data_IF_158964594792
#
_entry.id   IF_158964594792
#
_cell.length_a   1.000
_cell.length_b   1.000
_cell.length_c   1.000
_cell.angle_alpha   90.00
_cell.angle_beta   90.00
_cell.angle_gamma   90.00
#
_symmetry.space_group_name_H-M   'P 1'
#
loop_
_entity.id
_entity.type
_entity.pdbx_description
1 polymer ?
#
# COMPACT_ATOMS: atom_id res chain seq x y z
N UNK A 1 -6.49 -40.13 -27.06
CA UNK A 1 -4.98 -40.08 -27.30
C UNK A 1 -5.08 -38.89 -28.28
N UNK A 2 -5.29 -37.93 -27.40
CA UNK A 2 -4.45 -36.80 -26.52
C UNK A 2 -5.11 -36.10 -25.73
N UNK A 3 -5.17 -36.31 -24.19
CA UNK A 3 -5.03 -35.27 -23.32
C UNK A 3 -4.44 -34.07 -23.15
N UNK A 4 -4.98 -33.06 -23.78
CA UNK A 4 -4.34 -32.06 -23.26
C UNK A 4 -4.88 -31.14 -22.41
N UNK A 5 -4.26 -31.80 -21.31
CA UNK A 5 -4.13 -30.72 -19.73
C UNK A 5 -4.87 -29.57 -19.21
N UNK A 6 -5.43 -29.96 -17.99
CA UNK A 6 -6.08 -29.16 -17.15
C UNK A 6 -5.54 -27.58 -17.27
N UNK A 7 -6.48 -27.06 -17.55
CA UNK A 7 -6.43 -25.49 -16.83
C UNK A 7 -6.47 -25.72 -15.25
N UNK A 8 -5.70 -25.95 -14.60
CA UNK A 8 -5.78 -25.40 -12.96
C UNK A 8 -5.85 -24.30 -13.01
N UNK A 9 -7.10 -23.81 -12.12
CA UNK A 9 -7.14 -22.03 -12.48
C UNK A 9 -6.02 -21.67 -11.10
N UNK A 10 -5.19 -21.00 -11.33
CA UNK A 10 -4.13 -19.90 -10.29
C UNK A 10 -5.67 -19.50 -9.35
N UNK A 11 -4.68 -19.50 -8.16
CA UNK A 11 -5.55 -19.00 -7.16
C UNK A 11 -5.18 -17.62 -7.21
N UNK A 12 -6.64 -17.53 -8.12
CA UNK A 12 -6.89 -16.14 -8.22
C UNK A 12 -8.25 -15.55 -6.89
N UNK A 13 -7.55 -15.28 -5.37
CA UNK A 13 -7.97 -14.74 -4.13
C UNK A 13 -8.42 -13.46 -4.07
N UNK A 14 -7.71 -12.94 -4.34
CA UNK A 14 -6.91 -11.37 -3.54
C UNK A 14 -6.61 -10.40 -4.27
N UNK A 15 -8.26 -10.27 -5.66
CA UNK A 15 -8.04 -9.08 -6.19
C UNK A 15 -7.86 -7.78 -5.42
N UNK A 16 -7.68 -7.19 -5.79
CA UNK A 16 -7.37 -5.53 -5.78
C UNK A 16 -8.87 -4.82 -6.25
N UNK A 17 -9.43 -4.46 -5.44
CA UNK A 17 -10.82 -3.18 -6.00
C UNK A 17 -10.83 -2.09 -5.57
N UNK A 18 -10.84 -1.06 -6.71
CA UNK A 18 -10.47 0.52 -6.56
C UNK A 18 -11.60 1.10 -6.76
N UNK A 19 -12.11 1.90 -6.04
CA UNK A 19 -13.40 2.15 -6.02
C UNK A 19 -13.59 3.78 -5.35
N UNK A 20 -14.04 4.59 -6.53
CA UNK A 20 -14.25 6.31 -6.02
C UNK A 20 -15.60 6.89 -5.44
N UNK A 21 -15.34 6.44 -4.05
CA UNK A 21 -16.60 6.49 -3.35
C UNK A 21 -17.24 8.46 -3.38
N UNK A 22 -16.23 9.14 -3.57
CA UNK A 22 -16.89 10.56 -4.04
C UNK A 22 -16.24 11.34 -4.85
N UNK A 23 -16.19 12.48 -5.19
CA UNK A 23 -15.66 13.24 -6.11
C UNK A 23 -14.53 13.72 -5.30
N UNK A 24 -13.81 13.35 -4.43
CA UNK A 24 -12.44 13.43 -3.11
C UNK A 24 -12.13 12.28 -2.81
N UNK A 25 -12.70 11.34 -2.74
CA UNK A 25 -12.69 9.83 -2.10
C UNK A 25 -12.45 8.80 -3.00
N UNK A 26 -11.02 8.08 -2.62
CA UNK A 26 -11.01 6.79 -3.40
C UNK A 26 -10.43 5.89 -2.21
N UNK A 27 -11.07 4.48 -2.22
CA UNK A 27 -11.34 3.40 -1.72
C UNK A 27 -10.96 2.04 -1.95
N UNK A 28 -9.99 1.95 -1.80
CA UNK A 28 -8.51 0.35 -2.46
C UNK A 28 -9.08 -0.53 -1.10
N UNK A 29 -9.39 -1.97 -1.63
CA UNK A 29 -9.88 -2.76 -0.94
C UNK A 29 -9.27 -4.05 -1.23
N UNK A 30 -8.41 -4.58 -0.50
CA UNK A 30 -7.79 -5.93 -0.95
C UNK A 30 -8.03 -6.70 0.73
N UNK A 31 -8.10 -8.38 0.30
CA UNK A 31 -8.06 -9.15 1.39
C UNK A 31 -6.42 -9.71 1.16
N UNK A 32 -5.89 -9.95 2.66
CA UNK A 32 -4.91 -10.61 2.13
C UNK A 32 -4.44 -11.94 3.31
N UNK A 33 -3.70 -12.78 2.55
CA UNK A 33 -3.73 -14.23 3.54
C UNK A 33 -2.63 -14.23 4.11
N UNK A 34 -2.95 -13.26 5.38
CA UNK A 34 -1.92 -13.11 6.94
C UNK A 34 -2.71 -12.17 7.31
N UNK A 35 -2.42 -12.86 8.97
CA UNK A 35 -2.78 -12.35 10.28
C UNK A 35 -2.60 -10.67 10.37
N UNK A 36 -3.11 -10.29 10.82
CA UNK A 36 -3.38 -8.45 10.74
C UNK A 36 -1.85 -7.53 11.04
N UNK A 37 -1.53 -8.26 12.14
CA UNK A 37 -0.11 -8.00 13.23
C UNK A 37 0.77 -7.89 11.85
N UNK A 38 0.78 -8.98 11.15
CA UNK A 38 2.21 -9.37 10.08
C UNK A 38 1.89 -7.98 8.62
N UNK A 39 0.72 -8.10 8.64
CA UNK A 39 0.37 -7.56 7.43
C UNK A 39 0.54 -5.83 7.74
N UNK A 40 0.29 -5.19 9.37
CA UNK A 40 0.46 -4.09 9.87
C UNK A 40 2.12 -3.70 10.13
N UNK A 41 3.02 -4.94 10.26
CA UNK A 41 4.54 -4.64 10.44
C UNK A 41 4.94 -4.76 9.07
N UNK A 42 4.62 -5.31 7.66
CA UNK A 42 5.08 -4.94 6.48
C UNK A 42 4.44 -3.15 6.44
N UNK A 43 3.50 -2.81 6.70
CA UNK A 43 3.06 -1.16 6.20
C UNK A 43 4.18 -0.06 7.39
N UNK A 44 4.69 -0.69 8.45
CA UNK A 44 5.13 -0.19 9.59
C UNK A 44 6.36 -0.15 9.67
N UNK A 45 7.41 -1.10 9.58
CA UNK A 45 8.32 -1.15 9.29
C UNK A 45 9.23 -0.90 7.71
N UNK A 46 10.07 0.14 7.70
CA UNK A 46 10.75 0.40 6.67
C UNK A 46 11.51 -0.19 6.01
N UNK A 47 12.22 -1.94 6.91
CA UNK A 47 12.41 -2.82 5.90
C UNK A 47 11.77 -3.32 5.41
N UNK A 48 10.79 -3.27 5.79
CA UNK A 48 9.57 -4.60 4.88
C UNK A 48 9.12 -3.81 3.58
N UNK A 49 8.21 -2.21 4.76
CA UNK A 49 7.56 -1.20 2.82
C UNK A 49 8.67 -1.15 2.01
N UNK A 50 9.80 -0.84 2.30
CA UNK A 50 10.66 -0.85 0.94
C UNK A 50 10.76 -1.90 -0.03
N UNK A 51 10.02 -3.03 0.28
CA UNK A 51 10.20 -3.94 -0.56
C UNK A 51 8.59 -4.49 -1.23
N UNK A 52 7.98 -3.81 -1.31
CA UNK A 52 6.42 -4.15 -1.75
C UNK A 52 6.19 -2.81 -2.04
N UNK A 53 6.24 -1.71 -1.47
CA UNK A 53 6.08 -0.37 -1.98
C UNK A 53 6.32 0.58 -3.59
N UNK A 54 7.25 0.20 -3.60
CA UNK A 54 7.83 0.40 -5.26
C UNK A 54 7.07 -0.28 -5.93
N UNK A 55 6.36 -0.44 -7.36
CA UNK A 55 5.93 -1.24 -8.43
C UNK A 55 7.31 -1.30 -9.15
N UNK A 56 7.80 -2.91 -9.22
CA UNK A 56 9.35 -3.61 -9.67
C UNK A 56 9.09 -3.44 -11.19
N UNK A 57 7.88 -3.39 -11.64
CA UNK A 57 7.51 -2.83 -13.09
C UNK A 57 8.18 -1.27 -13.56
N UNK A 58 8.18 -0.66 -12.30
CA UNK A 58 8.73 0.70 -12.21
C UNK A 58 10.22 1.26 -12.59
N UNK A 59 10.64 0.07 -11.95
CA UNK A 59 12.27 0.28 -12.11
C UNK A 59 12.67 1.38 -11.34
N UNK A 60 12.08 1.59 -10.35
CA UNK A 60 12.60 2.47 -9.41
C UNK A 60 13.14 1.59 -8.22
N UNK A 61 13.61 2.55 -7.18
CA UNK A 61 14.11 2.04 -5.75
C UNK A 61 13.85 3.11 -4.81
N UNK A 62 13.29 2.15 -3.83
CA UNK A 62 13.87 3.31 -2.31
C UNK A 62 15.09 3.49 -1.94
N UNK A 63 15.65 4.52 -2.26
CA UNK A 63 17.02 5.59 -1.65
C UNK A 63 17.13 5.29 -0.39
N UNK A 64 15.64 6.03 0.47
CA UNK A 64 15.90 6.51 1.83
C UNK A 64 14.37 5.89 2.17
N UNK A 65 14.03 5.42 3.16
CA UNK A 65 13.26 5.02 4.03
C UNK A 65 13.19 5.20 5.47
N UNK A 66 12.22 6.77 5.79
CA UNK A 66 12.48 6.84 6.80
C UNK A 66 10.93 6.73 7.67
N UNK A 67 10.72 6.05 8.49
CA UNK A 67 9.48 5.72 9.30
C UNK A 67 9.17 6.15 10.40
N UNK A 68 8.87 7.15 11.36
CA UNK A 68 8.59 6.96 12.75
C UNK A 68 7.05 6.94 13.13
N UNK A 69 6.48 5.73 12.84
CA UNK A 69 5.16 5.42 13.07
C UNK A 69 4.66 5.01 14.51
N UNK A 70 4.39 6.31 15.03
CA UNK A 70 3.36 6.94 15.90
C UNK A 70 3.14 8.22 16.06
N UNK A 71 1.78 8.44 16.31
CA UNK A 71 1.04 9.58 16.19
C UNK A 71 2.20 10.74 16.46
N UNK A 72 1.68 11.78 15.50
CA UNK A 72 3.05 12.90 15.31
C UNK A 72 4.35 12.64 14.54
N UNK A 73 4.63 11.54 14.50
CA UNK A 73 5.41 10.92 13.53
C UNK A 73 5.78 11.57 12.43
N UNK A 74 7.03 11.89 12.05
CA UNK A 74 7.07 12.17 10.42
C UNK A 74 7.24 10.57 9.78
N UNK A 75 7.08 10.78 8.28
CA UNK A 75 7.58 9.59 7.15
C UNK A 75 8.13 10.44 6.34
N UNK A 76 9.45 10.14 5.49
CA UNK A 76 10.26 10.46 4.02
C UNK A 76 10.69 9.26 3.42
N UNK A 77 10.19 9.31 2.12
CA UNK A 77 10.29 7.88 1.23
C UNK A 77 11.21 8.62 0.41
N UNK A 78 12.24 8.66 0.04
CA UNK A 78 12.93 8.98 -1.53
C UNK A 78 12.94 7.97 -2.19
N UNK A 79 12.46 8.46 -3.21
CA UNK A 79 12.91 6.77 -4.61
C UNK A 79 12.89 7.53 -6.04
N UNK A 80 13.69 6.76 -6.95
CA UNK A 80 14.47 6.80 -7.81
C UNK A 80 15.00 6.34 -8.54
N UNK A 81 15.65 6.29 -9.96
CA UNK A 81 16.58 5.96 -10.95
C UNK A 81 18.05 6.59 -10.33
N UNK A 82 19.02 6.10 -10.20
CA UNK A 82 20.39 6.73 -10.10
C UNK A 82 21.11 8.11 -11.22
N UNK A 83 19.92 8.59 -12.23
CA UNK A 83 20.05 9.29 -13.11
C UNK A 83 19.34 10.44 -13.35
N UNK A 84 18.11 10.45 -12.44
CA UNK A 84 16.88 11.15 -12.53
C UNK A 84 16.75 11.78 -10.95
N UNK A 85 16.06 13.02 -11.31
CA UNK A 85 15.66 13.79 -9.92
C UNK A 85 14.67 12.55 -8.82
N UNK A 86 15.34 12.42 -7.87
CA UNK A 86 14.26 11.38 -6.95
C UNK A 86 13.34 12.04 -6.63
N UNK A 87 11.88 11.43 -6.24
CA UNK A 87 11.00 11.57 -6.02
C UNK A 87 10.78 11.66 -4.57
N UNK A 88 10.16 12.17 -3.87
CA UNK A 88 10.08 12.27 -2.40
C UNK A 88 8.69 12.50 -1.63
N UNK A 89 7.92 11.47 -0.91
CA UNK A 89 6.82 11.15 -0.54
C UNK A 89 7.31 11.37 1.00
N UNK A 90 6.66 12.48 1.98
CA UNK A 90 6.65 12.62 3.33
C UNK A 90 5.53 13.30 4.08
N UNK A 91 4.84 13.16 4.89
CA UNK A 91 4.25 13.82 5.44
C UNK A 91 3.68 13.20 7.17
N UNK A 92 2.93 13.10 7.55
CA UNK A 92 2.93 12.69 9.28
C UNK A 92 1.61 11.83 9.67
N UNK A 93 2.03 10.97 10.56
CA UNK A 93 1.04 10.46 11.17
C UNK A 93 0.29 10.51 12.09
N UNK A 94 -1.31 10.78 11.68
CA UNK A 94 -2.57 11.34 12.10
C UNK A 94 -2.60 10.28 13.17
N UNK A 95 -2.87 9.48 13.35
CA UNK A 95 -3.18 8.30 13.94
C UNK A 95 -2.30 6.88 13.65
N UNK A 96 -1.98 5.86 14.71
CA UNK A 96 -1.53 4.85 14.96
C UNK A 96 -1.93 4.04 15.37
N UNK A 97 -2.94 2.56 15.44
CA UNK A 97 -3.30 2.06 16.49
C UNK A 97 -3.20 0.18 16.11
N UNK A 98 -1.94 0.01 16.15
CA UNK A 98 -1.44 -1.61 16.10
C UNK A 98 -2.16 -2.65 16.36
N UNK A 99 -2.75 -3.70 15.61
CA UNK A 99 -2.45 -3.71 14.39
C UNK A 99 -3.72 -3.17 13.28
N UNK A 100 -4.46 -2.23 13.97
CA UNK A 100 -5.73 -2.31 12.92
C UNK A 100 -5.89 -0.88 12.34
N UNK A 101 -5.35 0.41 12.13
CA UNK A 101 -5.57 1.19 11.99
C UNK A 101 -4.07 2.29 11.50
N UNK A 102 -3.99 2.57 10.92
CA UNK A 102 -2.65 4.07 10.50
C UNK A 102 -3.64 5.30 9.33
N UNK A 103 -3.12 6.09 9.80
CA UNK A 103 -3.87 7.38 9.48
C UNK A 103 -2.68 8.42 8.89
N UNK A 104 -2.55 8.66 7.90
CA UNK A 104 -1.30 10.25 7.72
C UNK A 104 -1.33 11.02 6.69
N UNK A 105 -0.68 12.02 6.51
CA UNK A 105 -0.91 12.72 5.64
C UNK A 105 -0.15 12.66 4.46
N UNK A 106 -0.01 12.75 3.08
CA UNK A 106 0.96 13.27 2.11
C UNK A 106 0.93 14.81 1.78
N UNK A 107 1.84 15.51 2.20
CA UNK A 107 2.58 16.53 2.51
C UNK A 107 2.86 17.09 1.26
N UNK A 108 3.39 16.36 -0.02
CA UNK A 108 4.06 16.42 -1.06
C UNK A 108 3.64 17.18 -2.10
N UNK A 109 2.51 17.56 -2.33
CA UNK A 109 2.18 18.74 -2.82
C UNK A 109 1.52 19.92 -2.13
N UNK A 110 2.23 20.60 -0.71
CA UNK A 110 1.89 21.49 -0.37
C UNK A 110 0.92 21.46 1.07
N UNK A 111 0.53 22.42 1.45
CA UNK A 111 -0.78 22.28 2.70
C UNK A 111 -1.84 21.86 2.53
N UNK A 112 -2.69 20.97 3.16
CA UNK A 112 -3.59 20.21 3.09
C UNK A 112 -3.61 19.02 1.56
N UNK A 113 -2.71 18.31 1.35
CA UNK A 113 -2.89 17.11 0.55
C UNK A 113 -3.61 16.09 1.05
N UNK A 114 -3.68 15.16 0.30
CA UNK A 114 -4.42 13.73 0.78
C UNK A 114 -4.35 13.35 1.95
N UNK A 115 -5.30 12.57 2.48
CA UNK A 115 -5.19 12.32 3.70
C UNK A 115 -5.51 10.69 3.46
N UNK A 116 -4.30 9.75 4.27
CA UNK A 116 -4.56 8.36 3.36
C UNK A 116 -4.65 7.62 4.80
N UNK A 117 -5.95 7.02 4.68
CA UNK A 117 -6.60 5.95 6.03
C UNK A 117 -6.38 4.59 5.56
N UNK A 118 -5.39 3.93 6.39
CA UNK A 118 -5.94 1.96 6.28
C UNK A 118 -5.86 1.67 7.21
N UNK A 119 -7.21 0.46 7.31
CA UNK A 119 -7.95 0.03 7.94
C UNK A 119 -7.68 -1.49 8.04
N UNK A 120 -6.88 -2.19 9.56
CA UNK A 120 -6.89 -3.80 9.01
C UNK A 120 -7.87 -4.76 10.19
N UNK A 121 -8.34 -5.20 9.22
CA UNK A 121 -9.35 -6.29 9.94
C UNK A 121 -9.24 -7.66 9.60
N UNK A 122 -8.68 -7.82 10.70
CA UNK A 122 -8.63 -9.80 10.82
C UNK A 122 -9.85 -10.54 10.93
N UNK A 123 -10.09 -11.66 10.19
CA UNK A 123 -10.76 -12.44 10.08
C UNK A 123 -10.63 -13.97 9.78
N UNK A 124 -10.53 -14.55 10.73
CA UNK A 124 -10.48 -16.17 10.32
C UNK A 124 -8.77 -16.30 9.68
N UNK A 125 -7.73 -15.46 10.35
CA UNK A 125 -6.20 -15.57 9.93
C UNK A 125 -6.17 -14.83 8.32
N UNK A 126 -7.49 -14.08 7.99
CA UNK A 126 -6.77 -13.06 6.76
C UNK A 126 -7.02 -11.68 7.37
N UNK A 127 -6.60 -11.07 6.29
CA UNK A 127 -7.12 -9.30 6.69
C UNK A 127 -7.32 -8.61 5.67
N UNK A 128 -8.98 -8.14 5.79
CA UNK A 128 -9.32 -7.38 4.81
C UNK A 128 -8.47 -5.96 4.70
N UNK A 129 -7.58 -5.53 4.17
CA UNK A 129 -7.11 -3.77 4.17
C UNK A 129 -8.21 -3.12 3.49
N UNK A 130 -8.27 -2.00 3.96
CA UNK A 130 -9.11 -1.27 3.30
C UNK A 130 -8.24 0.33 3.57
N UNK A 131 -8.21 0.35 2.46
CA UNK A 131 -6.99 2.04 1.86
C UNK A 131 -8.25 2.74 1.29
N UNK A 132 -8.38 4.28 2.27
CA UNK A 132 -9.07 5.28 2.16
C UNK A 132 -8.13 6.32 1.69
N UNK A 133 -8.39 6.83 0.50
CA UNK A 133 -6.96 8.35 0.39
C UNK A 133 -8.79 9.70 0.45
N UNK A 134 -8.62 10.35 0.90
CA UNK A 134 -9.37 11.83 1.17
C UNK A 134 -8.22 12.97 0.41
N UNK A 135 -8.51 13.42 -0.85
CA UNK A 135 -8.07 14.68 -1.27
C UNK A 135 -8.82 15.80 -1.32
N UNK A 136 -7.85 16.84 -1.10
CA UNK A 136 -8.33 18.26 -0.96
C UNK A 136 -9.41 18.12 -2.07
N UNK A 137 -8.96 17.88 -2.99
CA UNK A 137 -9.98 18.45 -4.39
C UNK A 137 -10.39 17.60 -5.51
N UNK A 138 -11.20 17.49 -6.56
CA UNK A 138 -11.60 16.70 -7.61
C UNK A 138 -10.71 16.44 -8.38
N UNK A 139 -9.79 17.93 -8.45
CA UNK A 139 -8.91 17.46 -9.72
C UNK A 139 -7.43 16.88 -8.81
N UNK A 140 -7.41 17.10 -8.09
CA UNK A 140 -6.54 16.31 -6.98
C UNK A 140 -6.89 14.65 -7.42
N UNK A 141 -8.01 14.51 -7.30
CA UNK A 141 -8.03 12.82 -7.47
C UNK A 141 -7.86 12.54 -8.44
N UNK A 142 -8.45 12.87 -9.32
CA UNK A 142 -8.44 13.28 -11.23
C UNK A 142 -6.93 12.37 -11.35
N UNK A 143 -5.55 13.50 -11.21
CA UNK A 143 -4.61 13.26 -11.06
C UNK A 143 -4.09 12.64 -10.70
N UNK A 144 -4.28 11.72 -9.13
CA UNK A 144 -3.90 10.94 -8.17
C UNK A 144 -5.01 9.24 -8.50
N UNK A 145 -5.37 9.28 -9.12
CA UNK A 145 -6.28 8.07 -9.88
C UNK A 145 -5.53 7.21 -10.76
N UNK A 146 -4.94 7.47 -11.73
CA UNK A 146 -4.07 6.68 -12.25
C UNK A 146 -2.89 5.82 -11.49
N UNK A 147 -2.41 6.31 -9.95
CA UNK A 147 -1.77 5.44 -8.95
C UNK A 147 -2.57 4.31 -8.76
N UNK A 148 -3.79 4.98 -8.11
CA UNK A 148 -4.65 3.06 -7.83
C UNK A 148 -4.60 2.12 -8.80
N UNK A 149 -3.97 2.23 -10.07
CA UNK A 149 -3.76 1.13 -11.08
C UNK A 149 -2.63 0.27 -10.50
N UNK A 150 -1.91 1.28 -10.51
CA UNK A 150 -0.29 0.78 -9.54
C UNK A 150 -0.03 0.33 -8.20
N UNK A 151 -1.13 0.47 -7.24
CA UNK A 151 -1.85 -0.14 -5.99
C UNK A 151 -1.82 -1.76 -6.30
N UNK A 152 -2.27 -2.11 -7.50
CA UNK A 152 -2.60 -3.83 -7.89
C UNK A 152 -1.29 -4.49 -7.70
N UNK A 153 -0.42 -3.84 -8.41
CA UNK A 153 1.14 -4.52 -8.32
C UNK A 153 1.53 -4.09 -6.76
N UNK A 154 1.62 -3.35 -5.96
CA UNK A 154 2.49 -2.82 -5.21
C UNK A 154 1.79 -3.87 -3.96
N UNK A 155 0.77 -4.37 -3.78
CA UNK A 155 -0.59 -5.42 -3.28
C UNK A 155 -0.28 -6.97 -3.88
N UNK A 156 0.21 -7.27 -5.17
CA UNK A 156 0.73 -8.40 -5.51
C UNK A 156 2.46 -8.39 -4.62
N UNK A 157 2.94 -7.45 -4.85
CA UNK A 157 4.24 -7.57 -4.48
C UNK A 157 3.77 -8.16 -2.57
N UNK A 158 3.08 -7.12 -2.17
CA UNK A 158 2.94 -7.58 -0.64
C UNK A 158 2.46 -8.83 -0.74
N UNK A 159 1.64 -9.76 -0.96
CA UNK A 159 1.45 -10.58 -1.00
C UNK A 159 1.97 -11.52 -1.20
N UNK A 160 3.36 -11.87 -1.67
CA UNK A 160 4.65 -12.37 -2.26
C UNK A 160 5.41 -12.14 -0.65
N UNK A 161 5.11 -11.17 -0.21
CA UNK A 161 6.56 -11.09 0.86
C UNK A 161 5.56 -11.75 2.33
N UNK A 162 4.29 -11.28 2.28
CA UNK A 162 3.62 -11.80 3.37
C UNK A 162 3.99 -13.76 3.41
N UNK A 163 3.68 -13.65 2.09
CA UNK A 163 3.84 -15.35 2.42
C UNK A 163 5.59 -15.59 2.71
N UNK A 164 6.73 -15.25 2.44
CA UNK A 164 7.68 -15.34 2.89
C UNK A 164 8.02 -14.85 4.18
N UNK A 165 7.46 -14.12 4.67
CA UNK A 165 7.16 -13.58 6.24
C UNK A 165 6.23 -14.89 7.20
N UNK A 166 5.43 -15.50 6.39
CA UNK A 166 5.08 -16.53 7.54
C UNK A 166 5.69 -17.50 6.98
N UNK A 167 6.53 -18.27 6.13
CA UNK A 167 7.02 -19.21 5.52
C UNK A 167 8.63 -19.42 6.80
N UNK A 168 8.55 -18.16 7.68
CA UNK A 168 10.20 -17.58 8.41
C UNK A 168 9.58 -18.24 9.62
N UNK A 169 8.61 -18.02 9.80
CA UNK A 169 7.32 -18.06 11.19
C UNK A 169 6.98 -19.34 11.93
#
# INVERSE_FOLDING_TARGET
MDETRANEPTPMQNRTTVERTSDRELVVTRSFDAPARIVFEAWTKPELFKQWWVPKSMGMFLRSCEMNVRVGGGYRLVFGHDDSQPAEFFGRYLEVTPPSRLVWTNDEGGDGGPVTTVTFEEKGGKTLLVMRELYPSKEALDAGAGAADAMSEQFEQLDELLATLKGAA
#
